data_IF_845382964598
#
_entry.id   IF_845382964598
#
_cell.length_a   1.000
_cell.length_b   1.000
_cell.length_c   1.000
_cell.angle_alpha   90.00
_cell.angle_beta   90.00
_cell.angle_gamma   90.00
#
_symmetry.space_group_name_H-M   'P 1'
#
loop_
_entity.id
_entity.type
_entity.pdbx_description
1 polymer ?
#
# COMPACT_ATOMS: atom_id res chain seq x y z
N UNK A 1 22.89 8.64 -6.50
CA UNK A 1 21.98 9.05 -7.36
C UNK A 1 20.78 9.19 -6.72
N UNK A 2 19.92 10.24 -6.50
CA UNK A 2 19.17 10.39 -5.97
C UNK A 2 17.52 9.87 -6.49
N UNK A 3 17.30 8.82 -6.23
CA UNK A 3 15.74 7.71 -6.73
C UNK A 3 14.35 9.01 -6.56
N UNK A 4 13.86 9.32 -7.28
CA UNK A 4 13.10 10.26 -7.54
C UNK A 4 11.38 9.83 -6.86
N UNK A 5 11.68 9.79 -5.96
CA UNK A 5 10.57 9.13 -4.90
C UNK A 5 9.42 10.04 -4.91
N UNK A 6 8.16 10.08 -5.28
CA UNK A 6 7.03 10.91 -5.61
C UNK A 6 5.97 10.22 -4.77
N UNK A 7 5.67 11.32 -4.17
CA UNK A 7 4.17 10.29 -3.31
C UNK A 7 3.20 12.10 -2.88
N UNK A 8 1.16 11.50 -3.83
CA UNK A 8 0.90 12.53 -4.00
C UNK A 8 -0.61 11.68 -3.51
N UNK A 9 -1.41 12.83 -3.33
CA UNK A 9 -3.07 12.19 -2.43
C UNK A 9 -3.74 11.77 -3.83
N UNK A 10 -4.45 10.96 -4.08
CA UNK A 10 -5.05 10.44 -5.04
C UNK A 10 -6.72 10.50 -4.54
N UNK A 11 -7.32 11.70 -5.69
CA UNK A 11 -8.37 12.16 -5.62
C UNK A 11 -9.23 12.11 -6.73
N UNK A 12 -8.36 11.39 -7.71
CA UNK A 12 -9.94 10.87 -8.57
C UNK A 12 -8.75 9.88 -9.42
N UNK A 13 -9.88 8.65 -9.79
CA UNK A 13 -9.57 7.45 -10.78
C UNK A 13 -8.12 7.73 -12.39
N UNK A 14 -7.99 9.22 -12.50
CA UNK A 14 -7.04 9.43 -13.84
C UNK A 14 -5.76 9.73 -13.59
N UNK A 15 -5.98 10.13 -12.32
CA UNK A 15 -4.47 10.06 -11.34
C UNK A 15 -3.26 8.54 -11.42
N UNK A 16 -4.06 7.65 -11.69
CA UNK A 16 -3.29 6.52 -11.76
C UNK A 16 -3.06 5.42 -13.38
N UNK A 17 -1.83 5.24 -13.46
CA UNK A 17 -1.64 5.06 -14.78
C UNK A 17 -2.06 3.53 -15.10
N UNK A 18 -1.54 2.80 -13.81
CA UNK A 18 -2.03 0.91 -13.95
C UNK A 18 -2.87 0.85 -13.61
N UNK A 19 -4.12 -0.07 -14.80
CA UNK A 19 -5.04 -0.68 -14.91
C UNK A 19 -5.48 -1.37 -13.43
N UNK A 20 -4.71 -2.45 -13.24
CA UNK A 20 -5.28 -2.79 -11.40
C UNK A 20 -5.11 -1.31 -10.30
N UNK A 21 -4.59 -0.95 -10.64
CA UNK A 21 -4.28 0.27 -9.85
C UNK A 21 -5.74 1.05 -9.45
N UNK A 22 -6.25 1.45 -10.99
CA UNK A 22 -7.42 2.08 -11.01
C UNK A 22 -8.49 1.14 -10.82
N UNK A 23 -8.51 -0.20 -10.62
CA UNK A 23 -9.27 -1.14 -10.39
C UNK A 23 -9.52 -1.23 -8.99
N UNK A 24 -8.58 -1.10 -8.56
CA UNK A 24 -8.13 -1.29 -6.98
C UNK A 24 -8.95 -0.04 -6.31
N UNK A 25 -8.78 1.24 -6.79
CA UNK A 25 -9.45 2.47 -6.28
C UNK A 25 -10.99 2.54 -6.49
N UNK A 26 -10.98 2.04 -7.50
CA UNK A 26 -12.82 1.58 -7.63
C UNK A 26 -13.47 0.41 -6.67
N UNK A 27 -12.52 -0.30 -6.67
CA UNK A 27 -12.82 -1.15 -5.44
C UNK A 27 -12.79 -0.42 -3.88
N UNK A 28 -11.70 0.66 -3.94
CA UNK A 28 -12.03 1.03 -2.52
C UNK A 28 -13.52 2.23 -2.60
N UNK A 29 -13.55 2.98 -3.01
CA UNK A 29 -14.63 3.97 -3.43
C UNK A 29 -15.67 3.38 -3.57
N UNK A 30 -16.32 1.97 -4.10
CA UNK A 30 -17.77 1.82 -3.77
C UNK A 30 -17.61 0.55 -2.81
N UNK A 31 -16.09 -0.12 -1.99
CA UNK A 31 -16.96 -0.26 -0.80
C UNK A 31 -16.81 0.88 0.64
N UNK A 32 -16.59 2.14 0.39
CA UNK A 32 -17.04 2.88 1.44
C UNK A 32 -18.42 3.45 1.03
N UNK A 33 -19.35 2.98 2.34
CA UNK A 33 -20.59 3.46 3.10
C UNK A 33 -20.79 5.21 2.67
N UNK A 34 -22.39 5.36 2.12
CA UNK A 34 -22.57 7.30 2.60
C UNK A 34 -22.48 7.55 3.82
N UNK A 35 -21.86 8.49 4.02
CA UNK A 35 -21.62 8.67 5.35
C UNK A 35 -20.40 8.65 6.06
N UNK A 36 -19.72 7.01 5.54
CA UNK A 36 -18.13 7.05 5.78
C UNK A 36 -17.21 7.50 5.52
N UNK A 37 -15.90 8.17 5.91
CA UNK A 37 -14.74 8.15 5.49
C UNK A 37 -13.63 6.82 4.51
N UNK A 38 -13.87 5.87 5.41
CA UNK A 38 -12.93 4.99 4.81
C UNK A 38 -14.02 3.36 4.76
N UNK A 39 -13.31 2.16 3.82
CA UNK A 39 -13.99 1.40 3.79
C UNK A 39 -13.53 -0.13 4.80
N UNK A 40 -14.20 -0.53 5.47
CA UNK A 40 -13.81 -1.41 6.44
C UNK A 40 -13.58 -2.68 5.51
N UNK A 41 -12.33 -3.12 6.03
CA UNK A 41 -11.36 -4.07 5.09
C UNK A 41 -11.86 -4.99 5.13
N UNK A 42 -13.11 -5.85 5.74
CA UNK A 42 -13.72 -7.23 5.73
C UNK A 42 -14.29 -7.08 4.35
N UNK A 43 -14.87 -5.60 3.97
CA UNK A 43 -15.52 -5.51 2.86
C UNK A 43 -14.85 -5.35 1.75
N UNK A 44 -13.91 -4.54 1.81
CA UNK A 44 -12.91 -4.06 0.43
C UNK A 44 -11.78 -5.17 0.55
N UNK A 45 -11.28 -6.22 1.03
CA UNK A 45 -10.15 -7.59 0.71
C UNK A 45 -10.63 -8.29 -0.27
N UNK A 46 -11.89 -9.01 -0.24
CA UNK A 46 -12.52 -10.26 -1.59
C UNK A 46 -12.56 -8.80 -3.35
N UNK A 47 -12.98 -8.11 -3.08
CA UNK A 47 -12.80 -7.32 -4.18
C UNK A 47 -11.20 -6.67 -4.37
N UNK A 48 -10.54 -6.33 -3.59
CA UNK A 48 -9.05 -5.83 -3.54
C UNK A 48 -8.51 -7.07 -4.08
N UNK A 49 -8.32 -8.41 -3.40
CA UNK A 49 -8.03 -9.71 -4.01
C UNK A 49 -8.14 -10.04 -5.86
N UNK A 50 -9.36 -9.83 -6.26
CA UNK A 50 -10.04 -10.46 -7.23
C UNK A 50 -9.48 -9.28 -8.37
N UNK A 51 -8.79 -8.49 -8.54
CA UNK A 51 -8.15 -7.25 -8.85
C UNK A 51 -6.68 -6.92 -8.95
N UNK A 52 -5.94 -7.35 -7.68
CA UNK A 52 -4.34 -7.21 -7.68
C UNK A 52 -3.75 -8.16 -6.68
N UNK A 53 -4.16 -9.59 -6.72
CA UNK A 53 -4.15 -10.75 -5.70
C UNK A 53 -2.95 -10.63 -5.89
N UNK A 54 -2.32 -11.07 -6.92
CA UNK A 54 -0.60 -10.93 -6.78
C UNK A 54 0.55 -10.11 -6.09
N UNK A 55 -0.06 -8.50 -6.06
CA UNK A 55 0.40 -7.54 -6.27
C UNK A 55 0.33 -6.62 -5.05
N UNK A 56 -0.89 -7.28 -3.81
CA UNK A 56 -1.86 -6.85 -2.99
C UNK A 56 -0.57 -6.71 -1.91
N UNK A 57 -0.91 -6.31 -1.01
CA UNK A 57 -0.29 -6.09 0.14
C UNK A 57 -1.19 -5.17 1.50
N UNK A 58 -1.25 -5.81 2.98
CA UNK A 58 -2.05 -5.17 3.45
C UNK A 58 -1.82 -5.45 4.86
N UNK A 59 -1.22 -3.80 5.81
CA UNK A 59 -1.17 -3.88 6.87
C UNK A 59 -2.08 -3.42 8.06
N UNK A 60 -2.01 -3.89 9.07
CA UNK A 60 -2.33 -3.56 10.35
C UNK A 60 -1.59 -2.49 11.55
N UNK A 61 -2.24 -1.56 11.95
CA UNK A 61 -1.86 -0.64 12.69
C UNK A 61 -2.02 -1.32 14.35
N UNK A 62 -0.62 -1.32 14.27
CA UNK A 62 -0.68 -1.90 16.43
C UNK A 62 -1.42 -0.87 17.13
N UNK A 63 -2.38 -1.67 17.99
CA UNK A 63 -3.31 -1.00 18.76
C UNK A 63 -2.06 -0.23 20.21
N UNK A 64 -2.54 0.97 19.87
CA UNK A 64 -1.39 2.09 21.22
C UNK A 64 0.08 1.89 20.54
N UNK A 65 0.34 1.52 19.27
CA UNK A 65 1.73 1.64 18.57
C UNK A 65 1.85 3.32 18.44
N UNK A 66 3.15 3.36 17.55
CA UNK A 66 3.52 4.82 17.16
C UNK A 66 3.00 4.91 15.84
N UNK A 67 3.34 5.82 15.04
CA UNK A 67 2.41 6.43 13.77
C UNK A 67 2.99 5.04 12.61
N UNK A 68 4.11 4.67 12.89
CA UNK A 68 4.33 3.68 11.73
C UNK A 68 4.59 2.26 12.25
N UNK A 69 4.01 1.93 13.23
CA UNK A 69 3.99 1.07 14.14
C UNK A 69 2.76 -0.20 13.23
N UNK A 70 2.98 -0.86 12.55
CA UNK A 70 2.34 -2.08 11.05
C UNK A 70 2.75 -3.44 11.22
N UNK A 71 1.57 -4.35 11.35
CA UNK A 71 1.82 -5.53 11.14
C UNK A 71 1.30 -6.04 9.69
N UNK A 72 2.94 -7.29 9.22
CA UNK A 72 2.38 -7.15 8.02
C UNK A 72 1.04 -8.45 7.79
N UNK A 73 0.01 -8.17 7.35
CA UNK A 73 -1.16 -9.84 7.47
C UNK A 73 -1.40 -10.14 6.45
N UNK A 74 -1.11 -9.32 4.52
CA UNK A 74 -0.41 -10.90 4.02
C UNK A 74 0.12 -9.84 2.62
N UNK A 75 1.05 -10.09 2.08
CA UNK A 75 1.15 -10.01 0.71
C UNK A 75 1.46 -11.10 -0.56
N UNK A 76 0.76 -10.31 -1.13
CA UNK A 76 0.59 -11.15 -2.62
C UNK A 76 2.01 -11.87 -3.14
N UNK A 77 2.14 -12.68 -4.35
CA UNK A 77 3.36 -13.28 -4.76
C UNK A 77 4.33 -12.35 -5.22
N UNK A 78 3.68 -11.59 -6.32
CA UNK A 78 4.94 -10.33 -6.80
C UNK A 78 5.20 -9.64 -5.47
N UNK A 79 4.66 -9.05 -4.51
CA UNK A 79 4.83 -8.17 -3.98
C UNK A 79 6.05 -8.98 -3.00
N UNK A 80 6.09 -10.04 -2.69
CA UNK A 80 6.96 -11.01 -1.83
C UNK A 80 8.34 -10.77 -2.88
N UNK A 81 8.27 -11.58 -4.34
CA UNK A 81 9.19 -12.21 -5.16
C UNK A 81 10.37 -10.02 -5.26
N UNK A 82 9.04 -9.27 -5.36
CA UNK A 82 9.94 -8.11 -5.58
C UNK A 82 11.04 -7.37 -4.27
N UNK A 83 10.34 -7.81 -3.12
CA UNK A 83 10.98 -7.07 -2.48
C UNK A 83 11.86 -8.02 -1.61
N UNK A 84 11.76 -9.69 -1.93
CA UNK A 84 12.73 -11.01 -1.69
C UNK A 84 12.28 -11.59 -0.01
N UNK A 85 10.91 -10.82 0.53
CA UNK A 85 10.97 -11.11 1.64
C UNK A 85 9.91 -11.20 1.95
N UNK A 86 8.97 -12.06 3.21
CA UNK A 86 7.62 -11.91 3.53
C UNK A 86 6.99 -11.92 4.89
N UNK A 87 6.53 -10.34 4.51
CA UNK A 87 6.82 -9.43 6.52
C UNK A 87 5.36 -9.79 7.19
N UNK A 88 4.61 -11.34 6.67
CA UNK A 88 3.91 -11.60 7.09
C UNK A 88 3.89 -11.79 8.35
N UNK A 89 2.98 -11.71 9.32
CA UNK A 89 2.64 -11.80 11.22
C UNK A 89 3.94 -11.09 11.86
N UNK A 90 4.92 -9.81 10.96
CA UNK A 90 5.97 -9.63 11.35
C UNK A 90 5.51 -8.01 11.36
N UNK A 91 6.03 -7.09 12.20
CA UNK A 91 6.33 -5.79 12.64
C UNK A 91 7.31 -4.88 11.33
N UNK A 92 6.52 -3.94 11.08
CA UNK A 92 7.41 -3.42 9.77
C UNK A 92 8.51 -2.97 10.00
N UNK A 93 8.53 -2.28 11.28
CA UNK A 93 9.73 -1.87 11.72
C UNK A 93 11.34 -2.62 11.96
N UNK A 94 10.86 -4.26 11.72
CA UNK A 94 11.76 -5.15 11.80
C UNK A 94 12.65 -4.51 10.33
N UNK A 95 12.02 -4.08 9.41
CA UNK A 95 12.97 -4.08 8.13
C UNK A 95 13.11 -2.66 7.99
N UNK A 96 13.55 -1.45 8.81
CA UNK A 96 13.28 -0.20 8.50
C UNK A 96 15.02 -0.48 8.19
N UNK A 97 15.99 -0.77 8.37
CA UNK A 97 17.27 -1.04 7.66
C UNK A 97 17.33 -1.59 6.38
N UNK A 98 16.50 -1.41 5.27
CA UNK A 98 16.55 -1.85 4.27
C UNK A 98 15.88 -0.44 3.65
N UNK A 99 16.84 -0.12 2.62
CA UNK A 99 16.10 1.07 1.97
C UNK A 99 15.04 1.46 1.36
N UNK A 100 14.43 0.03 0.67
CA UNK A 100 12.87 0.16 -0.10
C UNK A 100 12.11 0.21 1.66
N UNK A 101 12.06 -0.20 2.74
CA UNK A 101 11.40 -0.10 3.75
C UNK A 101 11.32 1.05 4.16
N UNK A 102 12.18 1.87 3.90
CA UNK A 102 12.47 3.74 4.49
C UNK A 102 11.23 4.07 3.96
N UNK A 103 11.00 3.89 2.40
CA UNK A 103 9.65 4.54 1.53
C UNK A 103 8.25 4.13 1.86
N UNK A 104 8.28 3.02 2.54
CA UNK A 104 6.94 2.47 3.10
C UNK A 104 6.74 2.88 4.40
N UNK A 105 7.87 3.10 5.37
CA UNK A 105 7.32 3.82 6.62
C UNK A 105 6.66 5.08 6.41
N UNK A 106 7.53 6.05 5.24
CA UNK A 106 7.07 7.43 4.99
C UNK A 106 5.78 7.20 4.60
N UNK A 107 5.02 6.42 3.35
CA UNK A 107 3.82 6.55 2.79
C UNK A 107 3.35 5.76 4.13
N UNK A 108 3.26 4.93 5.22
CA UNK A 108 2.16 4.70 5.66
C UNK A 108 2.01 5.97 6.75
N UNK A 109 3.26 6.77 7.64
CA UNK A 109 2.85 7.71 8.00
C UNK A 109 2.20 8.75 7.37
N UNK A 110 2.11 8.80 5.97
CA UNK A 110 1.30 9.58 5.26
C UNK A 110 0.18 9.83 5.02
N UNK A 111 0.01 8.24 4.97
CA UNK A 111 -1.45 7.63 5.04
C UNK A 111 -1.92 7.81 5.60
N UNK A 112 -1.91 7.24 6.62
CA UNK A 112 -1.87 7.13 8.67
C UNK A 112 -2.41 8.34 9.26
N UNK A 113 -1.65 9.43 8.84
CA UNK A 113 -2.20 10.88 9.34
C UNK A 113 -2.87 11.61 7.73
N UNK A 114 -3.29 11.31 6.75
CA UNK A 114 -4.02 12.45 5.88
C UNK A 114 -5.88 11.30 5.87
N UNK A 115 -5.40 10.06 5.85
CA UNK A 115 -6.85 9.07 5.80
C UNK A 115 -7.38 9.01 4.19
N UNK A 116 -5.97 9.50 3.54
CA UNK A 116 -6.68 9.15 2.16
C UNK A 116 -5.81 8.56 1.47
N UNK A 117 -6.47 8.17 0.20
CA UNK A 117 -5.61 7.71 -0.94
C UNK A 117 -4.09 8.61 -1.43
N UNK A 118 -3.47 7.45 -1.17
CA UNK A 118 -1.78 7.89 -1.86
C UNK A 118 -1.66 7.00 -2.89
N UNK A 119 -1.02 7.59 -3.84
CA UNK A 119 0.40 7.00 -5.44
C UNK A 119 1.39 7.20 -4.29
N UNK A 120 2.13 6.36 -4.94
CA UNK A 120 3.51 6.69 -5.00
C UNK A 120 4.45 6.18 -6.40
N UNK A 121 5.10 6.38 -6.73
CA UNK A 121 6.03 6.57 -8.33
C UNK A 121 7.48 6.64 -7.83
N UNK A 122 8.32 5.49 -8.29
CA UNK A 122 9.52 5.61 -8.42
C UNK A 122 10.20 5.00 -10.38
N UNK A 123 11.24 6.25 -10.20
CA UNK A 123 11.43 5.82 -11.80
C UNK A 123 12.85 4.78 -11.88
N UNK A 124 13.33 4.51 -10.79
CA UNK A 124 14.92 3.67 -10.25
C UNK A 124 14.61 2.99 -9.11
N UNK A 125 13.65 2.39 -9.00
CA UNK A 125 13.49 1.87 -7.58
C UNK A 125 14.34 0.29 -8.17
N UNK A 126 15.57 0.35 -7.13
CA UNK A 126 15.99 -0.82 -6.75
C UNK A 126 15.31 -1.54 -6.12
N UNK A 127 15.24 -2.66 -7.24
CA UNK A 127 14.47 -3.98 -5.85
C UNK A 127 15.48 -4.99 -5.64
N UNK A 128 15.19 -6.16 -5.11
CA UNK A 128 16.19 -7.09 -4.02
C UNK A 128 16.80 -7.60 -5.18
N UNK A 129 16.89 -8.37 -6.63
CA UNK A 129 17.38 -8.70 -7.56
C UNK A 129 18.55 -7.45 -8.46
N UNK A 130 18.29 -5.81 -7.55
CA UNK A 130 19.53 -5.08 -7.61
C UNK A 130 18.96 -4.42 -9.54
N UNK A 131 17.99 -5.27 -10.21
CA UNK A 131 17.31 -4.70 -11.33
C UNK A 131 16.86 -2.94 -11.13
N UNK A 132 16.35 -2.30 -12.22
CA UNK A 132 15.90 -1.29 -11.85
C UNK A 132 14.34 -0.94 -12.57
N UNK A 133 13.48 -0.85 -11.48
CA UNK A 133 12.04 -0.58 -12.04
C UNK A 133 11.15 0.79 -12.22
N UNK A 134 10.69 0.45 -12.70
CA UNK A 134 9.47 1.97 -12.95
C UNK A 134 8.31 1.51 -11.97
N UNK A 135 7.95 1.74 -10.82
CA UNK A 135 7.43 1.57 -10.18
C UNK A 135 6.05 2.75 -9.74
N UNK A 136 4.70 1.95 -9.99
CA UNK A 136 3.86 2.67 -9.52
C UNK A 136 2.95 1.63 -8.34
N UNK A 137 2.36 2.90 -7.48
CA UNK A 137 1.74 2.02 -6.42
C UNK A 137 0.68 2.78 -5.69
N UNK A 138 -0.36 1.62 -4.74
CA UNK A 138 -1.48 2.65 -4.48
C UNK A 138 -1.66 2.18 -2.70
N UNK A 139 -1.25 3.50 -2.17
CA UNK A 139 -1.64 2.72 -0.67
C UNK A 139 -3.10 3.28 -0.49
N UNK A 140 -4.02 2.64 0.29
CA UNK A 140 -5.50 2.96 0.82
C UNK A 140 -5.73 2.89 2.44
N UNK A 141 -5.83 3.70 2.67
CA UNK A 141 -6.23 3.78 4.30
C UNK A 141 -7.65 2.67 4.16
N UNK A 142 -7.86 2.26 5.54
CA UNK A 142 -8.82 1.28 5.57
C UNK A 142 -9.37 1.67 7.24
N UNK A 143 -10.56 1.68 7.74
CA UNK A 143 -11.45 1.05 8.58
C UNK A 143 -11.55 -0.53 9.17
N UNK A 144 -11.43 -0.81 10.22
CA UNK A 144 -11.89 -1.84 11.00
C UNK A 144 -13.67 -2.41 10.88
N UNK A 145 -13.71 -3.32 11.73
CA UNK A 145 -15.69 -3.41 12.06
C UNK A 145 -16.04 -2.22 12.20
N UNK A 146 -15.27 -1.96 13.50
CA UNK A 146 -15.65 -0.46 14.20
C UNK A 146 -15.46 0.63 13.38
N UNK A 147 -15.63 1.03 12.57
CA UNK A 147 -15.21 2.03 11.62
C UNK A 147 -14.05 3.26 12.42
N UNK A 148 -13.19 2.70 13.16
CA UNK A 148 -11.99 3.46 13.35
C UNK A 148 -11.45 2.92 12.10
N UNK A 149 -10.04 4.19 11.72
CA UNK A 149 -8.92 3.25 11.05
C UNK A 149 -7.89 2.41 11.56
N UNK A 150 -7.96 1.47 11.35
CA UNK A 150 -7.21 -0.07 11.39
C UNK A 150 -5.72 -0.30 10.51
N UNK A 151 -5.98 0.35 9.28
CA UNK A 151 -4.64 -0.07 8.82
C UNK A 151 -4.38 0.25 7.24
N UNK A 152 -3.65 0.25 6.32
CA UNK A 152 -3.30 0.39 5.12
C UNK A 152 -3.41 -0.90 4.09
N UNK A 153 -4.33 -0.95 3.41
CA UNK A 153 -4.00 -1.82 1.98
C UNK A 153 -3.82 -1.16 1.25
N UNK A 154 -2.67 -2.33 0.27
CA UNK A 154 -2.24 -1.02 -1.35
C UNK A 154 -1.89 -2.68 -2.19
N UNK A 155 -1.18 -2.07 -3.41
CA UNK A 155 -0.80 -2.82 -4.09
C UNK A 155 0.45 -2.20 -5.15
N UNK A 156 1.43 -2.77 -5.71
CA UNK A 156 2.41 -2.52 -6.32
C UNK A 156 3.01 -3.08 -7.40
N UNK A 157 2.88 -2.37 -8.64
CA UNK A 157 3.16 -2.74 -9.68
C UNK A 157 4.85 -2.42 -9.72
N UNK A 158 5.38 -3.38 -10.17
CA UNK A 158 6.85 -3.06 -10.57
C UNK A 158 6.92 -3.47 -12.06
N UNK A 159 8.01 -2.42 -13.10
CA UNK A 159 8.16 -3.04 -14.37
C UNK A 159 9.51 -2.99 -14.69
N UNK A 160 10.32 -3.70 -14.77
CA UNK A 160 11.64 -3.88 -15.32
C UNK A 160 11.63 -2.46 -16.64
N UNK A 161 13.06 -1.70 -16.68
CA UNK A 161 13.23 -1.13 -17.34
C UNK A 161 14.40 -1.38 -18.63
#
# INVERSE_FOLDING_TARGET
MSDAFILEPVADRAALRHPCLRLLFDAWLAATLPGQNLPCIDDLLPPAQAVAADHLWWLERVPGGGPSDFIGRGFGRQTVANYGIDPTGRHINEYTRQPVFGRILRVLTTVTSAQQPHRFTADQSVMSNGALHDVEALALPVAGPDGAFWGVLGATRAREI
#
